data_IF_520108593871
#
_entry.id   IF_520108593871
#
_cell.length_a   1.000
_cell.length_b   1.000
_cell.length_c   1.000
_cell.angle_alpha   90.00
_cell.angle_beta   90.00
_cell.angle_gamma   90.00
#
_symmetry.space_group_name_H-M   'P 1'
#
loop_
_entity.id
_entity.type
_entity.pdbx_description
1 polymer ?
#
# COMPACT_ATOMS: atom_id res chain seq x y z
N UNK A 1 -42.76 -25.03 -50.13
CA UNK A 1 -41.66 -25.22 -48.85
C UNK A 1 -40.20 -24.12 -49.24
N UNK A 2 -40.07 -23.69 -48.08
CA UNK A 2 -38.86 -22.65 -48.11
C UNK A 2 -38.68 -22.94 -46.77
N UNK A 3 -36.99 -23.33 -46.86
CA UNK A 3 -36.17 -23.53 -45.63
C UNK A 3 -35.97 -22.43 -44.68
N UNK A 4 -36.71 -21.51 -43.63
CA UNK A 4 -35.45 -21.10 -42.87
C UNK A 4 -34.36 -21.59 -42.34
N UNK A 5 -33.12 -21.03 -42.88
CA UNK A 5 -32.24 -21.23 -41.94
C UNK A 5 -31.75 -20.14 -41.04
N UNK A 6 -32.29 -21.00 -39.71
CA UNK A 6 -31.89 -20.13 -38.59
C UNK A 6 -30.34 -19.81 -37.93
N UNK A 7 -29.83 -18.68 -38.55
CA UNK A 7 -28.42 -18.32 -37.37
C UNK A 7 -28.70 -18.71 -36.38
N UNK A 8 -28.06 -19.12 -35.64
CA UNK A 8 -27.99 -19.63 -34.10
C UNK A 8 -26.85 -18.65 -33.92
N UNK A 9 -27.24 -17.85 -33.21
CA UNK A 9 -26.03 -16.76 -32.53
C UNK A 9 -26.27 -16.85 -30.88
N UNK A 10 -24.48 -17.81 -30.72
CA UNK A 10 -24.30 -18.37 -29.75
C UNK A 10 -23.55 -17.19 -29.05
N UNK A 11 -24.26 -16.54 -27.91
CA UNK A 11 -24.03 -15.87 -27.29
C UNK A 11 -23.24 -16.84 -26.58
N UNK A 12 -21.90 -16.29 -25.85
CA UNK A 12 -20.77 -17.13 -24.91
C UNK A 12 -21.10 -15.41 -23.67
N UNK A 13 -21.90 -16.03 -23.02
CA UNK A 13 -22.06 -15.55 -22.09
C UNK A 13 -20.27 -15.90 -21.13
N UNK A 14 -19.79 -14.76 -21.32
CA UNK A 14 -18.32 -14.77 -20.41
C UNK A 14 -18.77 -14.80 -18.90
N UNK A 15 -19.53 -15.71 -18.27
CA UNK A 15 -19.53 -16.27 -16.78
C UNK A 15 -17.99 -15.73 -16.28
N UNK A 16 -17.69 -14.87 -15.67
CA UNK A 16 -16.51 -14.28 -14.99
C UNK A 16 -16.42 -15.22 -13.25
N UNK A 17 -15.49 -15.41 -13.18
CA UNK A 17 -15.31 -16.57 -11.90
C UNK A 17 -16.32 -15.64 -10.75
N UNK A 18 -17.41 -16.04 -10.42
CA UNK A 18 -18.13 -15.51 -9.12
C UNK A 18 -17.73 -16.31 -7.72
N UNK A 19 -16.09 -15.35 -7.28
CA UNK A 19 -15.45 -15.85 -6.33
C UNK A 19 -14.34 -14.62 -6.09
N UNK A 20 -15.28 -13.38 -6.03
CA UNK A 20 -14.43 -12.18 -5.82
C UNK A 20 -14.32 -12.40 -3.82
N UNK A 21 -13.71 -12.32 -3.78
CA UNK A 21 -13.46 -12.58 -1.96
C UNK A 21 -13.28 -10.51 -2.10
N UNK A 22 -14.24 -10.10 -1.36
CA UNK A 22 -13.99 -8.83 -0.45
C UNK A 22 -12.90 -8.62 -0.09
N UNK A 23 -11.98 -8.55 -0.60
CA UNK A 23 -10.35 -8.34 0.03
C UNK A 23 -10.28 -6.67 0.09
N UNK A 24 -9.90 -6.30 1.02
CA UNK A 24 -8.89 -5.10 1.39
C UNK A 24 -7.86 -5.29 0.54
N UNK A 25 -7.24 -4.49 -0.29
CA UNK A 25 -5.94 -4.73 -0.70
C UNK A 25 -5.42 -3.31 -0.39
N UNK A 26 -4.15 -3.88 0.73
CA UNK A 26 -3.51 -2.91 0.68
C UNK A 26 -2.15 -2.44 -0.14
N UNK A 27 -2.23 -0.66 -0.14
CA UNK A 27 -1.76 -0.24 -1.39
C UNK A 27 -0.30 -0.29 -1.24
N UNK A 28 0.08 0.48 0.24
CA UNK A 28 1.21 0.80 0.93
C UNK A 28 0.92 1.32 2.34
N UNK A 29 1.82 1.63 3.03
CA UNK A 29 1.12 2.06 4.50
C UNK A 29 0.36 2.86 4.71
N UNK A 30 -1.03 2.36 5.78
CA UNK A 30 -1.50 3.76 5.97
C UNK A 30 -2.64 4.21 4.77
N UNK A 31 -2.70 2.95 3.63
CA UNK A 31 -3.99 3.24 2.12
C UNK A 31 -3.92 1.70 2.14
N UNK A 32 -5.37 1.43 2.06
CA UNK A 32 -5.81 0.19 1.84
C UNK A 32 -7.18 0.72 1.07
N UNK A 33 -7.51 -0.23 -0.17
CA UNK A 33 -8.38 0.36 -1.23
C UNK A 33 -9.71 -1.48 -1.10
N UNK A 34 -10.78 -0.95 -1.46
CA UNK A 34 -11.20 -1.91 -1.68
C UNK A 34 -12.37 -1.83 -2.73
N UNK A 35 -11.64 -2.32 -4.09
CA UNK A 35 -12.71 -2.02 -5.31
C UNK A 35 -13.92 -2.54 -5.32
N UNK A 36 -14.32 -3.81 -4.58
CA UNK A 36 -15.44 -4.16 -5.18
C UNK A 36 -16.46 -2.77 -4.62
N UNK A 37 -16.34 -2.04 -3.42
CA UNK A 37 -17.01 -0.87 -3.03
C UNK A 37 -16.70 0.45 -3.76
N UNK A 38 -15.83 0.28 -4.55
CA UNK A 38 -14.78 1.91 -5.28
C UNK A 38 -14.50 2.69 -4.44
N UNK A 39 -13.97 2.44 -3.18
CA UNK A 39 -12.99 2.87 -2.14
C UNK A 39 -11.63 2.66 -2.44
N UNK A 40 -11.04 4.00 -1.33
CA UNK A 40 -10.00 3.66 -0.88
C UNK A 40 -9.48 4.64 0.14
N UNK A 41 -9.26 4.37 1.12
CA UNK A 41 -8.99 4.27 2.68
C UNK A 41 -7.86 4.85 2.65
N UNK A 42 -7.59 6.46 3.63
CA UNK A 42 -5.78 6.85 3.17
C UNK A 42 -6.00 7.49 4.31
N UNK A 43 -4.81 7.73 5.16
CA UNK A 43 -4.02 8.34 6.31
C UNK A 43 -3.91 10.16 5.50
N UNK A 44 -4.06 11.58 5.83
CA UNK A 44 -4.21 12.51 5.24
C UNK A 44 -2.86 12.87 6.02
N UNK A 45 -2.21 13.79 5.23
CA UNK A 45 -0.80 14.53 6.03
C UNK A 45 -1.23 15.18 7.29
N UNK A 46 -2.17 15.33 7.96
CA UNK A 46 -2.29 15.65 9.52
C UNK A 46 -2.80 14.32 10.21
N UNK A 47 -2.50 13.26 9.78
CA UNK A 47 -3.18 11.99 10.40
C UNK A 47 -4.05 11.60 10.30
N UNK A 48 -5.53 12.18 9.43
CA UNK A 48 -7.11 11.98 9.44
C UNK A 48 -7.20 10.87 8.60
N UNK A 49 -8.01 9.91 8.49
CA UNK A 49 -8.42 9.05 7.50
C UNK A 49 -9.22 9.59 6.97
N UNK A 50 -9.14 9.35 5.53
CA UNK A 50 -10.07 9.61 4.62
C UNK A 50 -10.49 8.59 3.71
N UNK A 51 -11.90 8.64 3.80
CA UNK A 51 -12.90 7.67 2.07
C UNK A 51 -12.70 8.74 1.19
N UNK A 52 -12.29 7.91 -0.04
CA UNK A 52 -12.28 8.48 -1.22
C UNK A 52 -12.91 7.55 -2.39
N UNK A 53 -13.67 8.57 -2.98
CA UNK A 53 -13.97 7.41 -4.77
C UNK A 53 -12.84 7.18 -5.15
N UNK A 54 -12.81 5.99 -5.15
CA UNK A 54 -11.64 5.37 -5.93
C UNK A 54 -11.57 5.69 -7.47
N UNK A 55 -12.41 6.14 -8.20
CA UNK A 55 -12.78 6.44 -9.56
C UNK A 55 -12.92 7.76 -9.80
N UNK A 56 -12.94 8.84 -8.67
CA UNK A 56 -13.12 10.00 -9.28
C UNK A 56 -12.26 11.17 -8.00
N UNK A 57 -11.50 10.23 -7.06
CA UNK A 57 -10.65 10.82 -5.94
C UNK A 57 -11.61 11.73 -5.51
N UNK A 58 -12.50 12.18 -5.37
CA UNK A 58 -13.97 13.00 -4.73
C UNK A 58 -13.95 12.24 -3.11
N UNK A 59 -14.12 13.76 -1.96
CA UNK A 59 -14.09 12.91 -0.45
C UNK A 59 -15.66 12.33 0.11
N UNK A 60 -15.29 11.04 0.18
CA UNK A 60 -16.60 10.74 1.27
C UNK A 60 -16.84 11.05 2.46
N UNK A 61 -15.46 11.12 3.55
CA UNK A 61 -15.60 10.87 4.56
C UNK A 61 -14.25 11.21 5.19
N UNK A 62 -13.91 11.92 6.59
CA UNK A 62 -13.22 12.34 7.28
C UNK A 62 -13.28 12.00 9.03
N UNK A 63 -12.33 11.52 9.06
CA UNK A 63 -12.00 11.55 10.96
C UNK A 63 -11.88 12.32 11.33
N UNK A 64 -11.68 12.48 12.59
CA UNK A 64 -11.85 13.96 13.74
C UNK A 64 -10.29 13.10 14.08
N UNK A 65 -10.66 11.92 14.86
CA UNK A 65 -9.46 11.37 15.23
C UNK A 65 -8.07 11.20 14.25
N UNK A 66 -7.01 11.12 14.63
CA UNK A 66 -5.67 10.65 13.62
C UNK A 66 -5.47 8.99 14.00
N UNK A 67 -5.53 8.27 12.89
CA UNK A 67 -5.53 6.52 12.88
C UNK A 67 -4.82 6.38 11.26
N UNK A 68 -3.98 5.00 11.51
CA UNK A 68 -3.64 4.44 10.02
C UNK A 68 -4.51 3.52 9.83
N UNK A 69 -5.39 3.69 8.53
CA UNK A 69 -5.93 2.42 8.12
C UNK A 69 -5.47 1.05 7.86
N UNK A 70 -5.50 -0.21 8.31
CA UNK A 70 -4.47 -1.35 7.99
C UNK A 70 -5.94 -2.25 7.33
N UNK A 71 -7.11 -2.42 7.55
CA UNK A 71 -8.34 -3.30 6.52
C UNK A 71 -9.50 -2.48 5.78
N UNK A 72 -10.01 -2.59 5.15
CA UNK A 72 -11.59 -2.82 4.71
C UNK A 72 -12.11 -3.76 4.45
N UNK A 73 -13.30 -4.06 5.15
CA UNK A 73 -14.18 -5.57 4.91
C UNK A 73 -15.41 -5.41 5.69
N UNK A 74 -16.50 -5.87 5.25
CA UNK A 74 -17.64 -6.15 5.26
C UNK A 74 -18.29 -4.53 6.31
N UNK A 75 -17.82 -3.72 5.26
CA UNK A 75 -18.80 -2.60 5.28
C UNK A 75 -17.99 -1.94 6.94
N UNK A 76 -16.53 -2.16 7.46
CA UNK A 76 -15.92 -1.77 8.58
C UNK A 76 -14.60 -1.67 8.07
N UNK A 77 -13.53 -0.17 8.42
CA UNK A 77 -12.38 -0.16 8.57
C UNK A 77 -11.85 -0.07 9.85
N UNK A 78 -10.60 -1.22 9.28
CA UNK A 78 -9.96 -1.39 10.96
C UNK A 78 -8.69 -0.30 10.72
N UNK A 79 -8.62 0.47 11.91
CA UNK A 79 -7.29 1.42 11.82
C UNK A 79 -7.11 1.15 12.81
N UNK A 80 -5.31 1.50 13.08
CA UNK A 80 -4.59 1.88 14.34
C UNK A 80 -4.05 3.41 14.81
N UNK A 81 -4.73 3.56 16.17
CA UNK A 81 -4.32 5.01 16.36
C UNK A 81 -3.95 5.38 17.91
N UNK A 82 -2.77 6.29 18.11
CA UNK A 82 -1.92 6.59 18.98
C UNK A 82 -2.79 6.60 20.58
N UNK A 83 -2.07 5.95 21.33
CA UNK A 83 -2.88 6.48 22.42
C UNK A 83 -2.43 7.89 23.30
N UNK A 84 -3.30 9.03 23.71
CA UNK A 84 -2.76 10.61 23.98
C UNK A 84 -1.65 10.01 25.12
N UNK A 85 -0.26 10.28 25.35
CA UNK A 85 1.05 10.33 26.23
C UNK A 85 1.27 9.19 26.24
N UNK A 86 1.19 8.42 25.43
CA UNK A 86 1.43 6.63 26.13
C UNK A 86 2.22 6.24 24.68
N UNK A 87 3.16 5.97 24.55
CA UNK A 87 4.20 5.51 22.99
C UNK A 87 3.66 3.28 23.15
N UNK A 88 3.94 3.38 24.40
CA UNK A 88 3.78 1.57 24.56
C UNK A 88 2.83 1.22 24.65
N UNK A 89 1.57 1.59 23.89
CA UNK A 89 0.11 1.20 23.51
C UNK A 89 0.03 1.75 22.31
N UNK A 90 -1.27 1.09 21.73
CA UNK A 90 -1.67 1.46 20.80
C UNK A 90 -3.29 1.43 20.81
N UNK A 91 -4.26 2.08 20.00
CA UNK A 91 -5.61 1.23 20.15
C UNK A 91 -5.72 0.97 18.78
N UNK A 92 -6.45 -0.29 18.56
CA UNK A 92 -7.05 -0.44 17.33
C UNK A 92 -8.72 -0.52 17.43
N UNK A 93 -9.00 0.81 16.17
CA UNK A 93 -10.37 1.34 16.31
C UNK A 93 -11.41 0.64 15.00
N UNK A 94 -12.97 0.76 15.28
CA UNK A 94 -13.41 -0.17 14.03
C UNK A 94 -13.96 1.23 13.66
N UNK A 95 -13.91 1.82 12.35
CA UNK A 95 -15.16 2.26 11.76
C UNK A 95 -15.87 2.01 10.72
N UNK A 96 -17.43 2.63 10.84
CA UNK A 96 -18.31 2.50 9.74
C UNK A 96 -17.77 2.73 7.98
N UNK A 97 -17.59 1.89 7.04
CA UNK A 97 -17.63 2.21 5.86
C UNK A 97 -17.81 3.45 5.20
N UNK A 98 -19.05 3.42 5.55
CA UNK A 98 -19.82 4.91 4.76
C UNK A 98 -19.73 5.91 5.60
N UNK A 99 -19.39 5.89 6.92
CA UNK A 99 -19.21 7.27 7.74
C UNK A 99 -18.33 7.78 8.50
N UNK A 100 -17.04 6.57 8.52
CA UNK A 100 -15.66 6.90 9.47
C UNK A 100 -16.08 6.98 10.55
N UNK A 101 -17.52 7.04 11.39
CA UNK A 101 -18.20 6.80 13.25
C UNK A 101 -17.23 6.02 13.67
N UNK A 102 -16.61 5.98 14.26
CA UNK A 102 -15.89 4.71 15.50
C UNK A 102 -17.52 4.06 16.17
N UNK A 103 -17.67 2.75 16.23
CA UNK A 103 -18.10 2.23 16.77
C UNK A 103 -17.39 1.28 17.81
N UNK A 104 -15.95 0.76 18.25
CA UNK A 104 -15.23 0.58 19.02
C UNK A 104 -14.25 0.54 18.97
N UNK A 105 -13.68 0.39 19.71
CA UNK A 105 -11.83 0.34 20.34
C UNK A 105 -11.73 -0.48 21.34
N UNK A 106 -10.19 -0.80 21.40
CA UNK A 106 -9.59 -1.95 22.00
C UNK A 106 -8.09 -1.43 22.27
N UNK A 107 -7.53 -1.32 23.37
CA UNK A 107 -5.91 -0.68 23.66
C UNK A 107 -5.21 -2.39 23.54
N UNK A 108 -3.91 -2.50 22.97
CA UNK A 108 -3.41 -2.90 23.30
C UNK A 108 -1.90 -2.37 23.51
N UNK A 109 -1.06 -3.52 24.15
CA UNK A 109 -0.24 -3.27 24.81
C UNK A 109 1.04 -3.25 24.05
N UNK A 110 2.36 -2.89 23.73
CA UNK A 110 3.46 -3.36 23.18
C UNK A 110 4.20 -3.73 24.07
N UNK A 111 5.16 -4.93 24.04
CA UNK A 111 6.09 -5.61 24.61
C UNK A 111 7.04 -4.03 25.23
N UNK A 112 8.36 -4.91 25.81
CA UNK A 112 9.06 -3.51 26.28
C UNK A 112 10.14 -3.24 25.28
N UNK A 113 10.46 -1.94 25.00
CA UNK A 113 11.44 -1.78 23.92
C UNK A 113 10.46 -1.18 22.39
N UNK A 114 9.81 -1.88 22.56
CA UNK A 114 8.90 -1.11 21.14
C UNK A 114 7.53 0.12 21.58
N UNK A 115 7.58 0.90 19.96
CA UNK A 115 6.57 2.07 20.58
C UNK A 115 5.58 2.24 19.03
N UNK A 116 4.70 2.62 19.55
CA UNK A 116 3.77 3.61 18.40
C UNK A 116 3.98 4.96 18.35
N UNK A 117 4.14 5.25 16.70
CA UNK A 117 3.75 6.41 16.32
C UNK A 117 3.36 6.34 14.89
N UNK A 118 2.43 7.17 14.64
CA UNK A 118 1.73 7.04 13.37
C UNK A 118 2.96 7.96 12.14
N UNK A 119 3.65 8.76 13.08
CA UNK A 119 4.49 9.15 12.07
C UNK A 119 5.89 8.25 12.65
N UNK A 120 7.43 8.10 12.00
CA UNK A 120 8.39 7.49 12.38
C UNK A 120 9.13 8.75 13.14
N UNK A 121 9.80 7.93 14.14
CA UNK A 121 10.77 9.05 15.09
C UNK A 121 11.95 8.60 14.97
N UNK A 122 12.99 9.27 15.17
CA UNK A 122 14.39 9.14 15.50
C UNK A 122 14.43 7.64 16.49
N UNK A 123 13.16 7.06 17.48
CA UNK A 123 13.92 6.15 17.98
C UNK A 123 13.60 4.93 16.83
N UNK A 124 12.74 4.84 15.61
CA UNK A 124 11.93 3.89 15.29
C UNK A 124 11.26 3.91 14.05
N UNK A 125 10.15 2.73 13.44
CA UNK A 125 9.59 2.79 12.51
C UNK A 125 8.78 1.70 12.72
N UNK A 126 7.23 1.93 13.02
CA UNK A 126 6.09 0.85 13.18
C UNK A 126 5.69 0.31 11.94
N UNK A 127 5.85 -0.87 11.69
CA UNK A 127 5.24 -1.08 10.57
C UNK A 127 3.79 -2.09 10.62
N UNK A 128 2.54 -2.30 10.46
CA UNK A 128 1.59 -3.26 10.36
C UNK A 128 1.06 -3.45 8.89
N UNK A 129 0.76 -4.71 8.81
CA UNK A 129 -0.29 -5.20 7.53
C UNK A 129 -0.95 -6.39 8.54
N UNK A 130 -2.24 -6.23 8.14
CA UNK A 130 -3.58 -6.41 8.11
C UNK A 130 -4.24 -7.51 7.47
N UNK A 131 -4.91 -8.92 7.93
CA UNK A 131 -5.72 -9.38 6.83
C UNK A 131 -7.01 -9.75 7.22
N UNK A 132 -7.79 -8.96 6.34
CA UNK A 132 -9.29 -9.99 6.50
C UNK A 132 -9.83 -11.31 6.97
N UNK A 133 -10.04 -12.07 8.16
CA UNK A 133 -10.34 -13.26 8.33
C UNK A 133 -11.81 -13.50 8.49
N UNK A 134 -12.67 -13.75 7.63
CA UNK A 134 -13.70 -13.97 8.13
C UNK A 134 -14.85 -12.76 8.83
N UNK A 135 -14.67 -12.63 9.95
CA UNK A 135 -15.25 -11.22 10.55
C UNK A 135 -14.41 -10.70 11.68
N UNK A 136 -12.77 -10.75 11.44
CA UNK A 136 -11.90 -10.65 12.24
C UNK A 136 -10.69 -9.74 10.95
N UNK A 137 -10.15 -9.16 11.71
CA UNK A 137 -9.03 -8.71 11.10
C UNK A 137 -7.46 -9.39 11.89
N UNK A 138 -7.14 -10.15 11.05
CA UNK A 138 -5.38 -10.42 11.75
C UNK A 138 -4.54 -9.29 11.28
N UNK A 139 -4.11 -8.77 12.43
CA UNK A 139 -2.69 -7.99 12.20
C UNK A 139 -1.18 -8.06 12.71
N UNK A 140 -0.53 -7.85 12.04
CA UNK A 140 1.06 -8.42 12.59
C UNK A 140 1.73 -7.18 12.52
N UNK A 141 2.32 -7.05 13.04
CA UNK A 141 3.29 -5.86 13.39
C UNK A 141 4.82 -6.11 13.45
N UNK A 142 5.50 -5.42 13.00
CA UNK A 142 6.88 -5.15 13.15
C UNK A 142 7.37 -3.67 13.40
N UNK A 143 8.61 -3.60 14.53
CA UNK A 143 9.23 -2.16 14.98
C UNK A 143 10.54 -2.54 14.93
N UNK A 144 11.28 -1.64 13.84
CA UNK A 144 12.28 -1.54 13.59
C UNK A 144 13.18 -0.09 14.48
N UNK A 145 13.70 -1.12 15.74
CA UNK A 145 14.44 -0.02 17.01
C UNK A 145 15.80 0.59 15.81
N UNK A 146 15.45 2.12 15.66
CA UNK A 146 16.85 3.05 15.05
C UNK A 146 17.63 3.56 16.22
N UNK A 147 19.10 2.79 16.51
CA UNK A 147 19.51 3.92 17.53
C UNK A 147 20.32 5.14 17.21
N UNK A 148 20.01 5.88 18.05
CA UNK A 148 20.39 7.51 17.75
C UNK A 148 22.24 7.36 18.13
N UNK A 149 23.19 6.93 17.52
CA UNK A 149 24.48 7.28 17.85
C UNK A 149 24.91 8.29 17.51
N UNK A 150 25.13 9.47 18.59
CA UNK A 150 26.19 10.88 18.15
C UNK A 150 27.70 10.20 18.74
N UNK A 151 28.19 10.11 17.92
CA UNK A 151 29.93 10.09 17.88
C UNK A 151 30.70 9.30 16.46
N UNK A 152 31.26 9.99 15.62
CA UNK A 152 31.91 9.57 14.88
C UNK A 152 33.25 8.89 15.87
N UNK A 153 33.28 7.61 16.16
CA UNK A 153 34.59 7.26 16.88
C UNK A 153 35.54 6.57 15.74
N UNK A 154 37.04 7.33 15.71
CA UNK A 154 37.38 6.92 14.53
C UNK A 154 38.60 5.68 15.24
N UNK A 155 37.77 4.50 15.39
CA UNK A 155 38.80 3.30 15.34
C UNK A 155 37.63 2.19 14.90
N UNK A 156 38.22 1.75 13.49
CA UNK A 156 37.57 0.66 12.93
C UNK A 156 36.23 -0.43 13.70
N UNK A 157 35.31 0.24 12.53
CA UNK A 157 33.87 -0.37 13.34
C UNK A 157 34.20 -2.43 13.14
N UNK A 158 34.24 -3.00 13.72
CA UNK A 158 33.65 -4.32 13.62
C UNK A 158 32.88 -4.75 12.48
N UNK A 159 32.45 -5.01 11.73
CA UNK A 159 31.27 -5.14 10.40
C UNK A 159 29.64 -5.68 11.36
N UNK A 160 30.42 -6.26 12.61
CA UNK A 160 29.08 -6.28 13.88
C UNK A 160 28.37 -5.26 14.42
N UNK A 161 29.81 -3.77 14.53
CA UNK A 161 28.85 -2.91 14.99
C UNK A 161 28.39 -1.86 14.19
N UNK A 162 27.81 -2.01 13.18
CA UNK A 162 27.19 -1.59 11.96
C UNK A 162 25.94 -1.95 11.81
N UNK A 163 25.41 -3.19 12.31
CA UNK A 163 23.87 -3.82 11.72
C UNK A 163 22.93 -4.31 13.44
N UNK A 164 23.46 -3.40 14.38
CA UNK A 164 22.49 -3.61 15.78
C UNK A 164 20.96 -2.80 15.21
N UNK A 165 20.00 -3.04 14.20
CA UNK A 165 19.12 -2.65 14.96
C UNK A 165 18.56 -4.16 14.78
N UNK A 166 17.34 -4.12 16.00
CA UNK A 166 16.54 -5.39 16.22
C UNK A 166 15.31 -5.05 16.07
N UNK A 167 14.60 -6.11 15.23
CA UNK A 167 13.47 -6.74 15.07
C UNK A 167 12.38 -6.79 16.26
N UNK A 168 11.50 -6.21 17.16
CA UNK A 168 10.50 -6.37 17.57
C UNK A 168 9.04 -6.52 16.32
N UNK A 169 8.57 -7.62 16.73
CA UNK A 169 7.33 -8.40 16.38
C UNK A 169 6.48 -8.79 17.40
N UNK A 170 4.75 -8.46 16.63
CA UNK A 170 3.93 -9.23 17.14
C UNK A 170 2.55 -9.15 16.34
N UNK A 171 1.44 -10.37 17.48
CA UNK A 171 0.06 -10.26 16.49
C UNK A 171 -0.86 -10.05 16.91
N UNK A 172 -1.85 -9.78 16.47
CA UNK A 172 -3.53 -9.53 17.13
C UNK A 172 -4.47 -10.00 16.13
N UNK A 173 -5.70 -10.00 16.78
CA UNK A 173 -6.95 -10.65 15.80
C UNK A 173 -7.43 -9.65 16.46
N UNK A 174 -8.29 -8.57 15.65
CA UNK A 174 -9.28 -7.82 16.16
C UNK A 174 -10.68 -7.88 15.25
N UNK A 175 -11.64 -8.11 16.34
CA UNK A 175 -13.14 -8.07 15.77
C UNK A 175 -13.46 -7.18 15.74
N UNK A 176 -13.78 -5.95 14.04
CA UNK A 176 -13.95 -4.46 14.25
C UNK A 176 -15.26 -4.42 14.64
N UNK A 177 -16.62 -5.15 14.51
CA UNK A 177 -17.77 -5.15 15.78
C UNK A 177 -17.84 -5.24 16.68
N UNK A 178 -17.32 -6.20 17.12
CA UNK A 178 -17.64 -5.84 18.86
C UNK A 178 -16.15 -5.60 19.67
N UNK A 179 -15.25 -4.88 18.79
CA UNK A 179 -13.90 -4.51 19.05
C UNK A 179 -12.99 -5.43 19.92
N UNK A 180 -13.42 -6.69 19.75
CA UNK A 180 -12.56 -7.73 20.52
C UNK A 180 -10.95 -8.04 20.04
N UNK A 181 -10.52 -7.64 20.88
CA UNK A 181 -8.82 -7.69 20.51
C UNK A 181 -8.37 -8.94 21.33
N UNK A 182 -7.57 -10.18 20.55
CA UNK A 182 -6.99 -11.25 21.34
C UNK A 182 -5.38 -11.07 20.59
N UNK A 183 -4.37 -11.40 21.23
CA UNK A 183 -3.14 -11.89 21.01
C UNK A 183 -3.10 -12.81 19.99
N UNK A 184 -2.28 -12.88 18.94
CA UNK A 184 -1.66 -13.58 18.27
C UNK A 184 -0.53 -14.23 18.03
N UNK A 185 -0.07 -15.24 17.98
CA UNK A 185 1.23 -15.57 17.46
C UNK A 185 2.14 -14.73 16.38
N UNK A 186 3.30 -13.75 16.09
CA UNK A 186 3.41 -13.26 14.96
C UNK A 186 3.31 -13.58 13.84
N UNK A 187 3.45 -15.33 14.11
CA UNK A 187 3.71 -16.73 12.49
C UNK A 187 2.50 -17.05 11.95
N UNK A 188 1.75 -15.75 11.88
CA UNK A 188 0.63 -16.16 11.19
C UNK A 188 0.08 -15.17 10.24
N UNK A 189 0.31 -15.07 8.92
CA UNK A 189 -0.62 -15.80 7.88
C UNK A 189 -0.22 -16.93 7.15
N UNK A 190 -1.12 -17.22 6.61
CA UNK A 190 -1.15 -17.92 5.17
C UNK A 190 -2.49 -18.53 4.34
N UNK A 191 -3.02 -17.38 3.82
CA UNK A 191 -3.29 -18.09 2.51
C UNK A 191 -2.82 -16.58 1.19
N UNK A 192 -1.56 -17.17 0.95
CA UNK A 192 -0.88 -16.24 -0.07
C UNK A 192 -0.34 -14.58 0.02
N UNK A 193 -0.21 -14.11 1.13
CA UNK A 193 0.08 -13.20 1.31
C UNK A 193 1.45 -12.26 1.30
N UNK A 194 2.44 -14.27 1.40
CA UNK A 194 4.49 -13.99 1.49
C UNK A 194 4.13 -15.01 0.80
N UNK A 195 4.51 -14.91 -0.47
CA UNK A 195 5.86 -16.00 -1.06
C UNK A 195 6.72 -14.80 -0.89
N UNK A 196 7.84 -14.35 0.36
CA UNK A 196 8.89 -13.17 -0.27
C UNK A 196 8.11 -12.61 -0.60
N UNK A 197 8.82 -11.09 0.50
CA UNK A 197 8.68 -9.35 -0.43
C UNK A 197 9.30 -10.05 -1.79
N UNK A 198 8.88 -9.56 -2.59
CA UNK A 198 9.14 -9.57 -4.09
C UNK A 198 10.70 -9.73 -3.83
N UNK A 199 11.17 -11.34 -4.33
CA UNK A 199 12.14 -11.39 -4.06
C UNK A 199 13.33 -10.69 -4.89
N UNK A 200 14.87 -10.38 -4.44
CA UNK A 200 15.51 -9.30 -5.18
C UNK A 200 15.68 -10.49 -6.78
N UNK A 201 15.57 -11.82 -6.56
CA UNK A 201 15.64 -12.37 -8.11
C UNK A 201 13.65 -12.42 -8.59
N UNK A 202 12.84 -12.04 -8.06
CA UNK A 202 11.57 -11.77 -8.99
C UNK A 202 11.05 -10.16 -9.53
N UNK A 203 11.93 -9.47 -8.87
CA UNK A 203 12.72 -8.35 -9.60
C UNK A 203 14.03 -8.84 -10.72
N UNK A 204 13.54 -9.54 -11.42
CA UNK A 204 15.54 -9.83 -12.20
C UNK A 204 15.61 -8.81 -13.28
N UNK A 205 16.68 -8.15 -13.03
CA UNK A 205 17.16 -7.61 -13.98
C UNK A 205 18.03 -8.53 -15.03
N UNK A 206 17.64 -8.69 -16.11
CA UNK A 206 18.20 -9.94 -16.69
C UNK A 206 19.32 -9.01 -17.06
N UNK A 207 20.78 -10.01 -17.07
CA UNK A 207 21.95 -9.32 -17.18
C UNK A 207 22.54 -10.03 -18.56
N UNK A 208 21.52 -10.64 -19.59
CA UNK A 208 22.23 -10.30 -20.61
C UNK A 208 22.38 -9.06 -21.80
N UNK A 209 22.25 -8.16 -21.36
CA UNK A 209 23.04 -7.11 -22.19
C UNK A 209 21.70 -6.43 -22.66
N UNK A 210 21.09 -6.74 -22.25
CA UNK A 210 19.55 -5.87 -22.86
C UNK A 210 18.99 -5.12 -21.92
N UNK A 211 18.62 -4.30 -21.66
CA UNK A 211 18.08 -3.14 -21.04
C UNK A 211 17.33 -3.72 -19.83
N UNK A 212 17.38 -3.98 -18.35
CA UNK A 212 16.68 -4.75 -17.19
C UNK A 212 15.10 -4.47 -17.66
N UNK A 213 14.56 -5.70 -17.27
CA UNK A 213 12.57 -5.60 -17.52
C UNK A 213 12.66 -5.71 -16.22
N UNK A 214 12.63 -5.23 -15.21
CA UNK A 214 11.71 -5.07 -13.99
C UNK A 214 10.41 -5.62 -14.58
N UNK A 215 9.76 -6.32 -13.49
CA UNK A 215 8.70 -7.47 -13.27
C UNK A 215 8.01 -6.81 -11.81
N UNK A 216 6.96 -6.83 -11.53
CA UNK A 216 5.60 -6.25 -10.29
C UNK A 216 4.74 -6.76 -10.20
N UNK A 217 4.23 -7.29 -9.24
CA UNK A 217 3.02 -7.58 -9.75
C UNK A 217 1.75 -6.21 -8.64
N UNK A 218 0.77 -6.59 -9.31
CA UNK A 218 -0.11 -5.14 -8.69
C UNK A 218 -0.40 -6.16 -7.19
N UNK A 219 -0.89 -4.86 -6.35
CA UNK A 219 -1.60 -5.49 -4.83
C UNK A 219 -2.26 -6.20 -4.69
N UNK A 220 -3.53 -6.26 -5.68
CA UNK A 220 -4.22 -7.49 -5.66
C UNK A 220 -3.77 -8.74 -6.55
N UNK A 221 -2.75 -8.47 -7.05
CA UNK A 221 -2.18 -9.88 -7.78
C UNK A 221 -2.76 -10.04 -9.02
N UNK A 222 -3.59 -9.42 -9.37
CA UNK A 222 -4.28 -9.43 -10.36
C UNK A 222 -3.82 -9.48 -12.10
N UNK A 223 -2.66 -8.48 -11.67
CA UNK A 223 -1.87 -7.45 -12.51
C UNK A 223 -0.65 -7.60 -12.34
N UNK A 224 0.48 -7.90 -13.62
CA UNK A 224 1.78 -7.60 -13.95
C UNK A 224 1.96 -6.28 -14.71
N UNK A 225 3.14 -6.00 -13.92
CA UNK A 225 3.88 -4.79 -14.95
C UNK A 225 5.29 -4.83 -15.12
N UNK A 226 5.70 -4.72 -16.44
CA UNK A 226 7.06 -4.64 -16.58
C UNK A 226 7.50 -3.32 -17.11
N UNK A 227 8.47 -3.05 -16.78
CA UNK A 227 9.16 -2.05 -16.63
C UNK A 227 10.30 -1.28 -17.75
N UNK A 228 10.34 -0.46 -19.28
CA UNK A 228 11.60 -0.32 -19.49
C UNK A 228 11.91 1.17 -19.77
N UNK A 229 12.96 1.35 -19.08
CA UNK A 229 13.50 2.79 -19.51
C UNK A 229 13.66 3.40 -21.14
N UNK A 230 12.83 4.37 -21.56
CA UNK A 230 13.25 5.06 -22.57
C UNK A 230 14.18 6.45 -22.85
N UNK A 231 14.44 6.40 -24.12
CA UNK A 231 15.59 7.99 -24.13
C UNK A 231 14.21 9.42 -23.75
N UNK A 232 15.04 10.19 -22.57
CA UNK A 232 14.46 11.06 -22.38
C UNK A 232 15.54 12.32 -22.65
N UNK A 233 15.44 13.43 -23.07
CA UNK A 233 15.99 15.14 -22.72
C UNK A 233 16.57 15.15 -21.27
N UNK A 234 15.66 14.97 -20.52
CA UNK A 234 15.79 15.56 -19.09
C UNK A 234 15.92 13.83 -17.96
N UNK A 235 14.91 13.99 -17.06
CA UNK A 235 14.56 13.18 -15.89
C UNK A 235 14.18 12.04 -16.95
N UNK A 236 14.41 10.74 -16.57
CA UNK A 236 14.95 9.23 -16.45
C UNK A 236 12.72 9.34 -16.67
N UNK A 237 12.65 8.32 -17.90
CA UNK A 237 11.18 7.70 -18.33
C UNK A 237 11.10 6.23 -18.60
N UNK A 238 9.92 6.15 -18.18
CA UNK A 238 10.12 4.34 -18.22
C UNK A 238 8.87 4.01 -18.87
N UNK A 239 8.57 3.22 -19.91
CA UNK A 239 6.81 2.50 -19.69
C UNK A 239 6.58 1.15 -19.28
N UNK A 240 5.61 1.62 -18.41
CA UNK A 240 4.81 0.76 -17.59
C UNK A 240 3.89 -0.20 -18.79
N UNK A 241 4.54 -2.06 -18.99
CA UNK A 241 3.45 -2.37 -19.72
C UNK A 241 2.81 -2.65 -18.32
N UNK A 242 1.00 -3.02 -18.63
CA UNK A 242 0.59 -3.77 -17.98
C UNK A 242 -0.39 -4.72 -18.23
N UNK A 243 -0.29 -5.97 -17.45
CA UNK A 243 -0.71 -7.20 -18.51
C UNK A 243 -1.70 -8.22 -17.01
N UNK A 244 -3.00 -8.66 -17.56
CA UNK A 244 -3.75 -9.02 -16.47
C UNK A 244 -2.93 -10.69 -16.38
N UNK A 245 -3.39 -11.14 -15.19
CA UNK A 245 -2.82 -12.31 -14.41
C UNK A 245 -3.23 -13.40 -15.66
N UNK A 246 -2.63 -14.87 -16.48
CA UNK A 246 -3.23 -15.09 -17.18
C UNK A 246 -3.36 -14.68 -18.98
N UNK A 247 -3.32 -13.78 -19.09
CA UNK A 247 -3.34 -12.44 -19.96
C UNK A 247 -1.96 -12.37 -20.96
N UNK A 248 -2.29 -13.10 -22.38
CA UNK A 248 -1.28 -13.38 -23.22
C UNK A 248 -0.76 -11.99 -23.82
N UNK A 249 -1.42 -10.69 -24.17
CA UNK A 249 -1.54 -9.65 -24.10
C UNK A 249 -1.38 -8.66 -23.56
N UNK A 250 -0.50 -7.49 -23.70
CA UNK A 250 -0.86 -6.54 -22.63
C UNK A 250 -2.23 -5.81 -22.78
N UNK A 251 -2.48 -5.60 -21.67
CA UNK A 251 -3.77 -4.31 -21.50
C UNK A 251 -3.33 -2.94 -21.51
N UNK A 252 -2.36 -2.55 -21.60
CA UNK A 252 -1.99 -0.90 -21.43
C UNK A 252 -0.47 -0.91 -21.54
N UNK A 253 0.04 0.16 -21.74
CA UNK A 253 1.52 0.78 -21.89
C UNK A 253 1.02 2.13 -21.53
N UNK A 254 1.69 2.66 -20.77
CA UNK A 254 1.49 3.71 -19.93
C UNK A 254 3.58 5.00 -19.73
N UNK A 255 3.39 5.86 -19.93
CA UNK A 255 4.94 6.60 -19.83
C UNK A 255 4.48 7.36 -18.24
N UNK A 256 5.85 6.66 -17.68
CA UNK A 256 5.72 7.16 -15.91
C UNK A 256 7.02 7.68 -15.77
N UNK A 257 7.20 8.80 -14.61
CA UNK A 257 8.68 9.20 -14.72
C UNK A 257 9.19 8.46 -13.24
N UNK A 258 8.66 7.00 -13.02
CA UNK A 258 9.60 6.05 -12.23
C UNK A 258 9.35 4.81 -12.91
N UNK A 259 10.38 3.96 -12.40
CA UNK A 259 10.71 2.81 -12.40
C UNK A 259 9.56 1.71 -12.35
N UNK A 260 9.18 1.82 -10.97
CA UNK A 260 8.55 1.35 -10.27
C UNK A 260 7.19 1.76 -9.27
N UNK A 261 6.68 1.38 -8.92
CA UNK A 261 5.48 1.93 -7.78
C UNK A 261 4.34 0.79 -7.25
N UNK A 262 4.18 0.88 -6.09
CA UNK A 262 2.88 -0.05 -5.67
C UNK A 262 1.80 0.32 -6.60
N UNK A 263 1.37 -0.47 -6.81
CA UNK A 263 0.01 0.01 -7.22
C UNK A 263 -1.48 -1.19 -7.60
N UNK A 264 -2.27 -0.52 -8.41
CA UNK A 264 -4.18 -1.55 -8.17
C UNK A 264 -4.33 -0.90 -9.91
N UNK A 265 -5.01 -1.41 -10.40
CA UNK A 265 -5.50 -1.31 -11.66
C UNK A 265 -7.13 -1.61 -11.18
N UNK A 266 -8.04 -0.77 -11.44
CA UNK A 266 -9.24 -0.52 -11.51
C UNK A 266 -10.06 0.34 -11.90
N UNK A 267 -11.26 -0.20 -12.80
CA UNK A 267 -12.32 0.62 -13.80
C UNK A 267 -11.00 1.40 -14.61
N UNK A 268 -10.24 0.96 -15.14
CA UNK A 268 -9.93 1.78 -16.51
C UNK A 268 -8.47 3.03 -15.99
N UNK A 269 -8.73 3.00 -14.48
CA UNK A 269 -7.36 3.81 -13.89
C UNK A 269 -6.35 2.63 -13.83
N UNK A 270 -5.37 3.62 -13.43
CA UNK A 270 -3.65 2.77 -12.64
C UNK A 270 -3.88 3.67 -11.42
N UNK A 271 -3.67 3.31 -10.07
CA UNK A 271 -3.82 3.99 -9.21
C UNK A 271 -2.35 3.51 -8.27
N UNK A 272 -1.89 4.80 -7.82
CA UNK A 272 0.04 3.84 -7.70
C UNK A 272 0.26 4.91 -7.12
N UNK A 273 1.29 4.70 -5.68
CA UNK A 273 1.86 6.01 -4.57
C UNK A 273 3.10 6.44 -5.55
N UNK A 274 2.59 7.22 -5.60
CA UNK A 274 3.80 8.83 -5.97
C UNK A 274 4.78 9.10 -5.08
N UNK A 275 5.82 8.55 -4.70
CA UNK A 275 6.81 9.02 -4.02
C UNK A 275 6.90 10.58 -3.87
N UNK A 276 7.70 11.18 -2.90
CA UNK A 276 8.18 12.71 -2.67
C UNK A 276 9.15 13.06 -4.38
N UNK A 277 9.41 13.94 -4.39
CA UNK A 277 10.32 13.88 -5.53
C UNK A 277 10.43 15.91 -5.87
N UNK A 278 11.51 16.09 -5.91
CA UNK A 278 11.73 17.28 -6.40
C UNK A 278 12.57 17.17 -7.95
N UNK A 279 11.51 18.07 -8.51
CA UNK A 279 11.96 18.30 -10.30
C UNK A 279 12.26 19.90 -10.14
N UNK A 280 13.02 20.02 -11.00
CA UNK A 280 13.76 21.43 -11.78
C UNK A 280 13.22 21.67 -13.20
N UNK A 281 12.00 22.72 -13.01
CA UNK A 281 11.36 22.71 -14.54
C UNK A 281 10.83 24.74 -14.31
N UNK A 282 11.58 24.87 -15.80
CA UNK A 282 11.63 26.28 -16.36
C UNK A 282 12.47 27.27 -15.24
N UNK A 283 13.41 26.46 -14.57
CA UNK A 283 14.32 27.31 -13.69
C UNK A 283 13.50 27.32 -12.32
N UNK A 284 12.27 27.13 -12.12
CA UNK A 284 12.39 26.68 -10.82
C UNK A 284 12.07 25.38 -9.96
N UNK A 285 12.49 24.83 -8.69
CA UNK A 285 12.54 23.79 -8.36
C UNK A 285 10.55 23.22 -8.01
N UNK A 286 10.31 22.63 -8.50
CA UNK A 286 8.86 22.11 -7.99
C UNK A 286 9.01 20.83 -7.56
N UNK A 287 7.96 21.01 -5.89
CA UNK A 287 8.29 19.54 -5.13
C UNK A 287 7.19 18.77 -5.15
N UNK A 288 6.89 17.59 -5.05
CA UNK A 288 5.58 17.06 -5.56
C UNK A 288 5.69 16.12 -3.98
N UNK A 289 5.14 15.94 -3.11
CA UNK A 289 4.76 15.64 -1.81
C UNK A 289 4.64 13.76 -2.11
N UNK A 290 4.40 12.97 -0.75
CA UNK A 290 4.07 11.81 -1.07
C UNK A 290 2.68 11.35 -1.09
N UNK A 291 2.29 11.03 -2.64
CA UNK A 291 0.72 10.83 -2.64
C UNK A 291 0.49 9.79 -3.32
N UNK A 292 -1.47 9.43 -3.17
CA UNK A 292 -1.81 8.43 -3.75
C UNK A 292 -1.83 8.59 -5.59
N UNK A 293 -1.69 8.61 -6.42
CA UNK A 293 -2.55 8.71 -7.98
C UNK A 293 -2.98 7.93 -8.88
N UNK A 294 -4.40 8.63 -9.40
CA UNK A 294 -4.84 7.71 -10.65
C UNK A 294 -4.90 8.18 -11.65
N UNK A 295 -4.31 7.71 -12.66
CA UNK A 295 -3.77 8.28 -14.00
C UNK A 295 -5.40 7.01 -15.22
N UNK A 296 -5.55 7.48 -15.94
CA UNK A 296 -6.27 6.92 -16.69
C UNK A 296 -5.45 5.86 -17.96
N UNK A 297 -5.70 4.45 -17.30
CA UNK A 297 -4.77 3.57 -18.08
C UNK A 297 -4.53 3.87 -19.83
N UNK A 298 -5.27 3.80 -20.47
CA UNK A 298 -5.43 4.13 -21.98
C UNK A 298 -4.51 5.17 -22.36
N UNK A 299 -3.91 6.69 -21.40
CA UNK A 299 -3.25 7.47 -21.71
C UNK A 299 -2.40 7.84 -20.83
N UNK A 300 -2.00 7.52 -19.53
CA UNK A 300 -1.46 7.90 -18.18
C UNK A 300 -1.89 9.83 -18.11
N UNK A 301 -2.86 9.93 -18.32
CA UNK A 301 -3.25 11.61 -17.84
C UNK A 301 -3.53 11.10 -16.45
N UNK A 302 -3.16 11.79 -15.99
CA UNK A 302 -3.88 12.31 -13.85
C UNK A 302 -5.72 12.73 -13.95
N UNK A 303 -6.09 11.80 -13.58
CA UNK A 303 -7.73 11.82 -13.25
C UNK A 303 -7.61 12.33 -12.07
N UNK A 304 -7.01 12.23 -10.46
CA UNK A 304 -6.92 12.46 -9.02
C UNK A 304 -5.65 12.13 -8.53
N UNK A 305 -5.36 13.36 -7.79
CA UNK A 305 -4.11 12.98 -7.02
C UNK A 305 -4.48 13.23 -5.28
N UNK A 306 -3.65 12.53 -4.20
CA UNK A 306 -4.11 12.93 -3.03
C UNK A 306 -2.98 12.99 -1.84
N UNK A 307 -2.74 13.86 -1.40
CA UNK A 307 -1.49 13.29 -0.64
C UNK A 307 -2.05 12.23 0.68
N UNK A 308 -0.80 11.98 1.34
CA UNK A 308 -0.25 10.73 2.37
C UNK A 308 -0.08 10.78 3.57
N UNK A 309 -0.14 10.65 4.91
CA UNK A 309 1.10 11.19 5.69
C UNK A 309 1.91 10.12 5.08
N UNK A 310 3.47 10.58 5.21
CA UNK A 310 4.66 9.74 4.77
C UNK A 310 5.15 9.68 6.37
N UNK A 311 5.17 8.30 6.02
CA UNK A 311 4.99 6.86 7.02
C UNK A 311 6.95 6.59 7.27
N UNK A 312 7.50 6.74 6.09
CA UNK A 312 9.24 6.74 6.05
C UNK A 312 9.96 7.36 6.61
N UNK A 313 10.83 7.04 7.45
CA UNK A 313 11.74 8.29 7.65
C UNK A 313 12.96 8.45 6.95
N UNK A 314 12.40 10.32 6.92
CA UNK A 314 13.92 10.68 6.21
C UNK A 314 14.27 11.86 7.09
N UNK A 315 15.51 11.48 6.94
CA UNK A 315 16.68 12.48 7.46
C UNK A 315 18.23 11.81 7.16
N UNK A 316 19.06 13.02 6.73
CA UNK A 316 19.97 12.71 6.84
C UNK A 316 20.48 12.85 8.33
N UNK A 317 21.34 12.44 9.09
CA UNK A 317 21.83 12.41 10.45
C UNK A 317 21.96 13.65 11.13
N UNK A 318 21.50 14.18 12.04
CA UNK A 318 21.46 15.83 12.05
C UNK A 318 23.43 15.63 12.53
N UNK A 319 24.70 16.77 12.36
CA UNK A 319 25.62 16.39 12.39
C UNK A 319 26.36 16.19 13.82
#
# INVERSE_FOLDING_TARGET
MLARTLCLAISLTLSAPTGANAQSIDLTQGVVADPSSGVIVLTNPNGRVEAIDLNSGELKWVTEERAMPIAVSRGAVTAITEEPGVRTRFAVIGLEASSGVAFSRSAANLPSGAEFSLEPSLRGAFEAEAAPVGDRVLLRWTFERQRIGGVFRSEALDEADLTDSFDLEGGFTFTPRTGLLTSAPPSAPSPGLFEEGVSADEITPRTDGAPGILRAPSADRQFYMSSRQIESSGQPRYVWTITGAGAERPLAEVVMDVAYAPFLVHDGLLVFENRPQIQRAGGRLIETPLQIRAVALATGKPVWAREILNTEPHGSLPP
#
